data_IF_997502913066
#
_entry.id   IF_997502913066
#
_cell.length_a   1.000
_cell.length_b   1.000
_cell.length_c   1.000
_cell.angle_alpha   90.00
_cell.angle_beta   90.00
_cell.angle_gamma   90.00
#
_symmetry.space_group_name_H-M   'P 1'
#
loop_
_entity.id
_entity.type
_entity.pdbx_description
1 polymer ?
#
# COMPACT_ATOMS: atom_id res chain seq x y z
N UNK A 1 -10.54 -15.20 -13.25
CA UNK A 1 -9.80 -15.38 -11.80
C UNK A 1 -9.47 -13.31 -11.68
N UNK A 2 -9.62 -12.77 -11.89
CA UNK A 2 -9.33 -11.11 -12.14
C UNK A 2 -10.30 -10.50 -11.60
N UNK A 3 -11.42 -10.99 -11.49
CA UNK A 3 -12.51 -10.22 -11.32
C UNK A 3 -12.80 -9.93 -9.58
N UNK A 4 -12.22 -10.30 -8.49
CA UNK A 4 -12.21 -10.09 -7.13
C UNK A 4 -11.22 -8.92 -6.94
N UNK A 5 -10.37 -8.73 -8.12
CA UNK A 5 -9.49 -7.60 -7.49
C UNK A 5 -10.14 -6.25 -8.22
N UNK A 6 -10.98 -6.04 -9.32
CA UNK A 6 -11.35 -4.78 -10.09
C UNK A 6 -12.99 -4.73 -9.23
N UNK A 7 -13.50 -5.39 -8.12
CA UNK A 7 -14.97 -4.89 -7.99
C UNK A 7 -14.94 -3.87 -6.80
N UNK A 8 -13.68 -3.34 -6.46
CA UNK A 8 -13.26 -2.07 -5.92
C UNK A 8 -13.93 -0.60 -6.26
N UNK A 9 -15.43 -0.70 -6.85
CA UNK A 9 -15.88 0.21 -7.60
C UNK A 9 -16.43 0.94 -5.97
N UNK A 10 -16.89 0.32 -5.16
CA UNK A 10 -17.84 0.69 -4.04
C UNK A 10 -16.87 1.49 -2.76
N UNK A 11 -17.08 2.96 -2.66
CA UNK A 11 -16.52 2.68 -0.80
C UNK A 11 -15.89 4.14 -0.82
N UNK A 12 -15.49 4.73 0.30
CA UNK A 12 -15.42 6.64 -0.02
C UNK A 12 -13.64 6.65 -0.64
N UNK A 13 -13.37 7.67 -1.02
CA UNK A 13 -12.58 7.93 -1.99
C UNK A 13 -11.84 8.90 -0.90
N UNK A 14 -11.66 8.35 0.22
CA UNK A 14 -10.58 9.31 1.10
C UNK A 14 -9.29 9.26 0.92
N UNK A 15 -8.71 8.21 0.16
CA UNK A 15 -7.58 7.88 0.03
C UNK A 15 -7.04 8.47 -1.90
N UNK A 16 -7.92 9.25 -2.35
CA UNK A 16 -7.93 9.82 -3.21
C UNK A 16 -7.78 11.48 -2.89
N UNK A 17 -7.76 11.77 -1.30
CA UNK A 17 -7.03 13.04 -1.31
C UNK A 17 -5.32 12.81 -0.66
N UNK A 18 -4.78 14.01 -1.67
CA UNK A 18 -3.33 13.80 -1.49
C UNK A 18 -3.17 13.57 -0.15
N UNK A 19 -3.06 14.48 0.45
CA UNK A 19 -2.53 14.38 2.30
C UNK A 19 -2.64 13.08 3.07
N UNK A 20 -4.33 12.42 2.61
CA UNK A 20 -4.46 11.07 3.11
C UNK A 20 -3.23 10.03 2.41
N UNK A 21 -3.49 9.91 0.79
CA UNK A 21 -2.62 8.91 0.27
C UNK A 21 -1.36 9.45 0.84
N UNK A 22 -0.29 10.36 0.64
CA UNK A 22 0.79 10.85 1.07
C UNK A 22 1.24 10.11 2.76
N UNK A 23 -0.01 10.42 3.36
CA UNK A 23 0.20 9.57 4.79
C UNK A 23 0.31 8.11 5.08
N UNK A 24 -0.62 7.83 3.94
CA UNK A 24 -0.55 5.93 3.92
C UNK A 24 0.72 5.58 3.09
N UNK A 25 1.27 6.17 2.51
CA UNK A 25 2.73 6.04 1.56
C UNK A 25 3.94 6.01 2.82
N UNK A 26 3.78 7.64 3.33
CA UNK A 26 4.90 7.72 4.62
C UNK A 26 4.52 6.37 5.65
N UNK A 27 3.33 6.24 6.25
CA UNK A 27 2.98 4.76 7.12
C UNK A 27 3.77 3.18 6.51
N UNK A 28 3.35 2.90 5.19
CA UNK A 28 4.09 1.53 4.21
C UNK A 28 5.64 2.01 4.86
N UNK A 29 6.46 2.90 4.45
CA UNK A 29 7.27 3.51 4.42
C UNK A 29 8.17 2.87 6.15
N UNK A 30 7.39 3.94 7.06
CA UNK A 30 7.92 3.94 8.09
C UNK A 30 7.69 2.10 8.56
N UNK A 31 6.62 1.19 8.42
CA UNK A 31 6.68 -0.03 9.09
C UNK A 31 7.56 -0.60 7.77
N UNK A 32 8.11 -0.54 6.97
CA UNK A 32 9.25 -1.21 6.26
C UNK A 32 10.43 -0.91 6.63
N UNK A 33 11.01 0.45 6.87
CA UNK A 33 12.20 0.71 7.29
C UNK A 33 12.74 1.19 8.29
N UNK A 34 11.48 1.64 8.91
CA UNK A 34 11.65 2.28 10.64
C UNK A 34 11.46 0.80 11.69
N UNK A 35 10.10 0.34 11.59
CA UNK A 35 9.87 -0.78 12.20
C UNK A 35 10.29 -1.94 11.63
N UNK A 36 10.97 -2.22 10.69
CA UNK A 36 10.97 -3.76 10.33
C UNK A 36 10.43 -4.93 10.01
N UNK A 37 8.67 -4.35 9.47
CA UNK A 37 8.08 -5.63 9.99
C UNK A 37 7.69 -6.00 8.42
N UNK A 38 8.26 -5.82 7.37
CA UNK A 38 8.17 -6.40 6.32
C UNK A 38 9.23 -5.76 5.02
N UNK A 39 9.74 -6.62 4.10
CA UNK A 39 10.17 -6.05 2.87
C UNK A 39 9.24 -5.64 1.78
N UNK A 40 9.07 -4.40 1.32
CA UNK A 40 8.03 -3.60 0.68
C UNK A 40 9.08 -4.33 -1.15
N UNK A 41 7.76 -4.49 -2.02
CA UNK A 41 8.39 -4.69 -2.74
C UNK A 41 7.30 -4.19 -3.59
N UNK A 42 6.54 -3.83 -3.79
CA UNK A 42 5.68 -2.78 -4.38
C UNK A 42 4.65 -2.46 -3.95
N UNK A 43 3.63 -1.21 -4.41
CA UNK A 43 2.85 -0.48 -3.48
C UNK A 43 1.86 0.29 -4.24
N UNK A 44 0.64 0.17 -4.04
CA UNK A 44 -0.15 1.46 -4.80
C UNK A 44 -1.37 1.93 -4.33
N UNK A 45 -1.58 2.78 -3.56
CA UNK A 45 -2.68 3.74 -2.73
C UNK A 45 -3.07 4.09 -4.05
N UNK A 46 -4.65 3.37 -3.45
CA UNK A 46 -5.73 3.90 -4.70
C UNK A 46 -6.60 4.67 -4.44
N UNK A 47 -7.43 5.37 -4.65
CA UNK A 47 -9.02 6.17 -4.45
C UNK A 47 -9.43 5.40 -3.11
N UNK A 48 -9.86 4.31 -3.01
CA UNK A 48 -9.97 3.51 -1.95
C UNK A 48 -9.87 2.41 -1.55
N UNK A 49 -9.04 2.22 -1.92
CA UNK A 49 -7.88 0.65 -1.32
C UNK A 49 -6.26 1.14 -1.23
N UNK A 50 -5.50 -0.17 -0.88
CA UNK A 50 -4.46 -0.15 -1.06
C UNK A 50 -3.75 -1.35 -1.17
N UNK A 51 -2.95 -1.31 -2.60
CA UNK A 51 -2.05 -2.83 -2.60
C UNK A 51 -0.75 -2.60 -2.11
N UNK A 52 -0.41 -3.83 -1.83
CA UNK A 52 0.92 -4.02 -1.21
C UNK A 52 1.36 -5.59 -1.48
N UNK A 53 2.72 -5.37 -2.25
CA UNK A 53 3.36 -6.52 -2.14
C UNK A 53 4.92 -6.78 -1.30
N UNK A 54 4.60 -7.52 -0.26
CA UNK A 54 5.94 -7.68 0.83
C UNK A 54 6.29 -8.88 0.95
N UNK A 55 7.33 -9.13 1.89
CA UNK A 55 7.93 -10.27 2.15
C UNK A 55 7.89 -9.74 3.78
N UNK A 56 6.90 -10.73 4.80
CA UNK A 56 7.21 -10.53 5.36
C UNK A 56 7.95 -10.67 6.77
N UNK A 57 8.81 -10.02 7.64
CA UNK A 57 9.37 -9.99 8.65
C UNK A 57 8.91 -10.26 10.64
N UNK A 58 7.65 -10.01 10.03
CA UNK A 58 7.12 -10.22 11.44
C UNK A 58 5.39 -10.71 10.78
N UNK A 59 4.78 -11.65 12.11
CA UNK A 59 3.45 -11.96 11.59
C UNK A 59 2.82 -11.40 11.21
N UNK A 60 2.01 -11.82 10.24
CA UNK A 60 1.22 -10.35 9.18
C UNK A 60 0.11 -10.12 10.41
N UNK A 61 -0.60 -11.03 11.17
CA UNK A 61 -1.57 -9.57 11.89
C UNK A 61 -0.82 -8.65 12.79
N UNK A 62 0.58 -8.70 12.98
CA UNK A 62 0.78 -8.02 13.64
C UNK A 62 1.05 -6.70 12.43
N UNK A 63 2.05 -7.22 11.47
CA UNK A 63 1.82 -6.43 10.15
C UNK A 63 0.93 -5.81 10.05
N UNK A 64 -0.12 -5.79 9.80
CA UNK A 64 -1.63 -5.31 9.28
C UNK A 64 -2.09 -4.60 10.24
N UNK A 65 -2.07 -5.24 11.76
CA UNK A 65 -2.48 -4.13 12.90
C UNK A 65 -1.77 -2.71 13.16
N UNK A 66 -0.40 -2.92 12.94
CA UNK A 66 0.79 -1.65 13.28
C UNK A 66 0.29 -0.45 11.54
N UNK A 67 0.19 -1.25 10.76
CA UNK A 67 -0.43 -0.50 9.00
C UNK A 67 -1.98 0.42 9.05
N UNK A 68 -2.52 -0.36 9.54
CA UNK A 68 -4.19 -0.42 9.54
C UNK A 68 -4.06 0.91 10.85
N UNK A 69 -3.82 0.47 11.72
CA UNK A 69 -3.78 1.01 13.08
C UNK A 69 -3.05 2.75 13.03
N UNK A 70 -2.26 2.97 12.55
CA UNK A 70 -1.48 4.35 12.38
C UNK A 70 -2.26 4.82 11.36
N UNK A 71 -2.59 4.55 10.40
CA UNK A 71 -3.50 4.99 9.18
C UNK A 71 -4.42 5.11 9.24
N UNK A 72 -4.96 4.68 9.80
CA UNK A 72 -6.88 5.08 10.64
C UNK A 72 -6.97 6.04 11.64
N UNK A 73 -5.77 6.26 12.49
CA UNK A 73 -5.85 6.99 13.48
C UNK A 73 -5.66 8.38 12.57
N UNK A 74 -4.78 8.82 11.96
CA UNK A 74 -4.37 9.77 11.55
C UNK A 74 -5.16 10.13 10.40
N UNK A 75 -5.47 9.56 9.68
CA UNK A 75 -7.08 9.76 8.65
C UNK A 75 -7.75 9.98 9.17
N UNK A 76 -8.36 9.97 10.22
CA UNK A 76 -9.27 10.13 11.14
C UNK A 76 -9.32 11.50 11.60
N UNK A 77 -8.37 11.87 12.49
CA UNK A 77 -7.78 12.79 12.82
C UNK A 77 -8.05 14.13 11.62
N UNK A 78 -7.26 13.89 10.69
CA UNK A 78 -7.14 14.99 9.73
C UNK A 78 -8.82 14.98 8.68
N UNK A 79 -9.57 13.38 8.80
CA UNK A 79 -10.68 14.12 8.34
C UNK A 79 -11.92 14.14 9.56
N UNK A 80 -11.52 14.68 10.86
CA UNK A 80 -12.53 15.08 11.67
C UNK A 80 -13.78 13.69 11.84
N UNK A 81 -12.92 12.32 11.65
CA UNK A 81 -13.69 11.46 12.16
C UNK A 81 -13.51 10.24 13.11
N UNK A 82 -12.59 10.73 13.92
CA UNK A 82 -12.28 10.19 15.43
C UNK A 82 -13.46 9.12 16.32
N UNK A 83 -12.82 7.65 16.18
CA UNK A 83 -13.53 6.67 17.04
C UNK A 83 -14.23 6.39 15.75
N UNK A 84 -14.17 6.64 14.02
CA UNK A 84 -15.06 5.77 13.50
C UNK A 84 -14.28 4.51 12.21
N UNK A 85 -14.52 3.61 12.00
CA UNK A 85 -13.86 2.72 11.48
C UNK A 85 -13.00 3.33 10.06
N UNK A 86 -12.26 3.25 10.00
CA UNK A 86 -10.92 3.94 8.32
C UNK A 86 -10.95 2.78 7.09
N UNK A 87 -10.95 1.58 7.89
CA UNK A 87 -10.17 0.46 7.02
C UNK A 87 -11.38 -0.53 6.89
N UNK A 88 -12.02 -1.28 5.83
CA UNK A 88 -12.68 -2.33 5.92
C UNK A 88 -11.64 -3.89 6.83
N UNK A 89 -12.23 -4.47 7.99
CA UNK A 89 -11.98 -5.15 9.09
C UNK A 89 -11.31 -6.01 7.78
N UNK A 90 -11.87 -6.93 7.52
CA UNK A 90 -11.16 -7.41 6.27
C UNK A 90 -10.50 -6.68 5.58
N UNK A 91 -8.89 -7.62 5.35
CA UNK A 91 -8.11 -7.55 3.99
C UNK A 91 -7.78 -8.96 3.45
N UNK A 92 -8.09 -9.11 1.66
CA UNK A 92 -7.61 -10.53 1.12
C UNK A 92 -6.37 -10.37 1.03
N UNK A 93 -5.16 -11.13 1.42
CA UNK A 93 -4.26 -11.58 1.33
C UNK A 93 -4.20 -12.96 0.58
N UNK A 94 -3.06 -13.27 0.05
CA UNK A 94 -2.92 -14.23 -1.03
C UNK A 94 -1.23 -14.38 -0.46
N UNK A 95 -0.91 -15.70 -0.45
CA UNK A 95 0.89 -15.75 -0.29
C UNK A 95 0.79 -16.23 -2.02
N UNK A 96 2.10 -15.53 -2.46
CA UNK A 96 3.01 -15.66 -3.75
C UNK A 96 3.27 -16.94 -3.77
N UNK A 97 3.58 -18.03 -4.54
CA UNK A 97 4.01 -19.20 -4.62
C UNK A 97 5.42 -19.33 -5.63
N UNK A 98 5.38 -18.83 -6.69
CA UNK A 98 6.70 -19.09 -7.74
C UNK A 98 7.12 -17.42 -8.06
N UNK A 99 8.33 -16.97 -8.44
CA UNK A 99 8.84 -15.83 -9.38
C UNK A 99 7.86 -15.46 -10.47
N UNK A 100 7.14 -16.04 -11.11
CA UNK A 100 6.31 -15.93 -11.99
C UNK A 100 5.26 -15.34 -11.81
N UNK A 101 4.44 -15.18 -10.64
CA UNK A 101 3.31 -14.97 -9.87
C UNK A 101 4.29 -13.74 -9.33
N UNK A 102 4.63 -13.69 -8.51
CA UNK A 102 5.25 -12.87 -8.09
C UNK A 102 5.33 -11.40 -9.28
N UNK A 103 6.34 -11.52 -10.16
CA UNK A 103 6.40 -10.75 -11.38
C UNK A 103 4.77 -10.23 -11.92
N UNK A 104 3.83 -11.20 -11.81
CA UNK A 104 2.65 -10.89 -12.76
C UNK A 104 1.72 -9.83 -11.19
N UNK A 105 2.20 -10.39 -10.01
CA UNK A 105 1.62 -9.25 -8.97
C UNK A 105 2.24 -7.71 -8.96
N UNK A 106 3.13 -8.24 -9.21
CA UNK A 106 4.20 -6.65 -9.16
C UNK A 106 3.90 -5.86 -10.14
N UNK A 107 4.02 -5.59 -11.10
CA UNK A 107 3.33 -5.44 -12.55
C UNK A 107 1.96 -4.91 -12.65
N UNK A 108 1.24 -5.56 -12.18
CA UNK A 108 -0.03 -5.71 -11.45
C UNK A 108 -0.38 -4.43 -10.60
N UNK A 109 0.18 -4.13 -9.39
CA UNK A 109 -0.04 -3.35 -8.65
C UNK A 109 0.39 -2.17 -9.15
N UNK A 110 2.03 -2.02 -9.59
CA UNK A 110 2.27 -0.90 -10.79
C UNK A 110 1.47 -0.40 -11.67
N UNK A 111 0.95 -1.03 -12.33
CA UNK A 111 0.25 -0.49 -13.59
C UNK A 111 -1.59 -0.44 -13.72
N UNK A 112 -1.69 -0.69 -11.65
CA UNK A 112 -3.32 -0.33 -11.78
C UNK A 112 -3.37 1.17 -11.74
N UNK A 113 -2.84 2.18 -11.32
CA UNK A 113 -3.13 3.03 -11.66
C UNK A 113 -3.42 3.87 -12.89
N UNK A 114 -2.86 3.19 -14.01
CA UNK A 114 -3.30 3.13 -15.40
C UNK A 114 -4.21 2.54 -16.27
N UNK A 115 -4.51 1.52 -15.41
CA UNK A 115 -5.92 0.32 -15.65
C UNK A 115 -7.27 0.92 -15.23
N UNK A 116 -7.28 2.13 -13.77
CA UNK A 116 -7.53 2.82 -13.46
C UNK A 116 -8.37 4.22 -14.08
N UNK A 117 -7.45 4.57 -15.23
CA UNK A 117 -7.34 5.70 -15.73
C UNK A 117 -7.16 6.68 -14.92
N UNK A 118 -6.24 6.71 -13.80
CA UNK A 118 -5.90 8.05 -13.25
C UNK A 118 -4.71 8.56 -13.61
N UNK A 119 -3.78 8.24 -14.63
CA UNK A 119 -2.46 8.44 -15.14
C UNK A 119 -2.80 7.63 -16.73
N UNK A 120 -1.74 8.25 -17.43
CA UNK A 120 -1.32 7.82 -18.60
C UNK A 120 0.11 6.44 -18.48
N UNK A 121 0.71 6.89 -17.49
CA UNK A 121 2.22 6.17 -17.15
C UNK A 121 2.08 5.74 -15.88
N UNK A 122 2.37 4.65 -15.48
CA UNK A 122 2.32 3.94 -14.08
C UNK A 122 3.78 4.69 -13.13
N UNK A 123 4.85 5.27 -13.93
CA UNK A 123 6.08 6.27 -13.30
C UNK A 123 5.46 7.47 -12.88
N UNK A 124 4.21 8.02 -13.72
CA UNK A 124 3.30 9.51 -13.21
C UNK A 124 2.89 9.34 -11.69
N UNK A 125 2.14 7.80 -11.44
CA UNK A 125 1.55 7.94 -10.10
C UNK A 125 2.17 7.90 -8.99
N UNK A 126 2.12 9.42 -8.21
CA UNK A 126 3.20 9.60 -7.25
C UNK A 126 2.80 8.50 -5.59
N UNK A 127 1.94 8.24 -5.69
CA UNK A 127 1.57 7.16 -4.74
C UNK A 127 1.41 5.62 -5.25
N UNK A 128 2.59 5.61 -5.84
CA UNK A 128 2.96 4.16 -6.21
C UNK A 128 4.38 3.26 -5.66
N UNK A 129 4.80 2.82 -6.00
CA UNK A 129 6.33 2.13 -6.17
C UNK A 129 6.94 2.11 -7.42
N UNK A 130 5.99 2.48 -8.52
CA UNK A 130 6.47 2.71 -9.73
C UNK A 130 6.93 3.57 -10.06
N UNK A 131 6.55 5.05 -9.23
CA UNK A 131 6.98 6.31 -9.68
C UNK A 131 7.60 6.82 -8.72
N UNK A 132 8.26 5.83 -7.64
CA UNK A 132 9.00 6.33 -6.94
C UNK A 132 10.77 6.48 -6.83
N UNK A 133 10.99 5.66 -7.70
CA UNK A 133 12.89 6.19 -8.30
C UNK A 133 13.17 7.25 -9.08
N UNK A 134 11.96 7.85 -9.38
CA UNK A 134 12.16 9.27 -10.79
C UNK A 134 11.63 9.76 -10.26
N UNK A 135 11.18 10.73 -9.22
CA UNK A 135 10.86 12.04 -8.77
C UNK A 135 11.92 12.25 -7.92
N UNK A 136 13.47 12.38 -8.01
CA UNK A 136 13.95 12.84 -6.78
C UNK A 136 13.71 12.52 -5.58
N UNK A 137 13.10 11.30 -5.11
CA UNK A 137 12.81 10.84 -4.04
C UNK A 137 12.90 11.43 -2.82
N UNK A 138 11.71 11.82 -1.93
CA UNK A 138 12.26 12.32 -1.02
C UNK A 138 12.70 11.19 0.13
N UNK A 139 14.06 10.20 -0.42
CA UNK A 139 15.22 9.33 -0.17
C UNK A 139 16.07 10.55 -0.10
N UNK A 140 16.35 11.28 -1.01
CA UNK A 140 17.17 12.49 -0.56
C UNK A 140 16.53 13.33 0.21
N UNK A 141 15.70 13.24 0.39
CA UNK A 141 14.93 14.63 1.53
C UNK A 141 14.04 14.03 2.51
N UNK A 142 13.64 12.66 2.59
CA UNK A 142 12.93 12.05 3.74
C UNK A 142 13.21 11.66 4.60
N UNK A 143 12.52 11.82 6.11
CA UNK A 143 13.04 11.35 7.03
C UNK A 143 14.08 11.04 7.46
N UNK A 144 14.69 11.34 8.76
CA UNK A 144 16.18 10.57 9.04
C UNK A 144 16.15 9.23 8.53
N UNK A 145 14.99 8.63 9.02
CA UNK A 145 15.16 6.72 8.95
C UNK A 145 15.35 6.42 6.75
N UNK A 146 15.92 7.05 6.21
CA UNK A 146 16.16 6.93 4.81
C UNK A 146 16.83 6.50 4.62
N UNK A 147 17.77 5.59 5.54
CA UNK A 147 19.21 5.06 4.62
C UNK A 147 18.95 4.36 3.60
N UNK A 148 19.60 4.80 2.64
CA UNK A 148 20.06 3.41 1.97
C UNK A 148 20.95 2.46 2.19
N UNK A 149 20.64 0.88 2.15
CA UNK A 149 20.88 0.29 2.32
C UNK A 149 20.60 -1.24 2.28
N UNK A 150 18.84 -1.49 1.71
CA UNK A 150 18.77 -2.61 1.31
C UNK A 150 18.66 -2.40 -0.32
N UNK A 151 19.05 -3.46 -1.23
CA UNK A 151 18.67 -3.23 -2.34
C UNK A 151 17.55 -4.32 -2.54
N UNK A 152 16.60 -4.35 -2.77
CA UNK A 152 15.40 -5.40 -2.81
C UNK A 152 15.76 -6.52 -3.56
N UNK A 153 16.79 -6.60 -4.47
CA UNK A 153 16.77 -7.52 -5.15
C UNK A 153 18.52 -8.79 -4.96
N UNK A 154 18.45 -8.36 -3.75
CA UNK A 154 19.50 -9.02 -2.77
C UNK A 154 18.73 -10.28 -1.88
N UNK A 155 17.28 -9.96 -1.66
CA UNK A 155 16.58 -10.95 -1.21
C UNK A 155 15.65 -12.04 -2.26
N UNK A 156 16.32 -12.23 -3.18
CA UNK A 156 15.65 -13.04 -4.09
C UNK A 156 16.05 -14.57 -3.88
N UNK A 157 16.41 -15.28 -3.06
CA UNK A 157 17.40 -16.36 -2.54
C UNK A 157 15.73 -17.38 -2.22
N UNK A 158 14.51 -16.75 -1.53
CA UNK A 158 13.73 -17.44 -1.19
C UNK A 158 12.35 -16.93 -1.20
N UNK A 159 11.61 -17.58 -1.98
CA UNK A 159 10.65 -17.51 -2.27
C UNK A 159 9.41 -17.89 -1.17
N UNK A 160 9.74 -18.38 -0.02
CA UNK A 160 9.00 -18.07 1.26
C UNK A 160 8.81 -16.81 1.62
N UNK A 161 7.83 -16.99 1.65
CA UNK A 161 6.85 -15.30 2.64
C UNK A 161 6.80 -14.10 1.43
N UNK A 162 6.56 -14.29 0.54
CA UNK A 162 6.10 -13.29 -0.45
C UNK A 162 4.05 -12.97 0.08
N UNK A 163 3.84 -11.90 0.47
CA UNK A 163 2.69 -11.99 0.27
C UNK A 163 1.78 -10.91 -0.27
N UNK A 164 1.10 -10.55 -0.85
CA UNK A 164 0.31 -9.93 -1.67
C UNK A 164 -1.28 -9.19 -1.07
N UNK A 165 -1.90 -8.17 -0.44
CA UNK A 165 -2.04 -8.08 0.53
C UNK A 165 -2.87 -6.81 -0.01
N UNK A 166 -4.71 -6.83 -0.03
CA UNK A 166 -5.05 -5.38 -0.50
C UNK A 166 -6.10 -4.85 0.78
N UNK A 167 -5.94 -3.42 1.09
CA UNK A 167 -7.15 -3.12 2.52
C UNK A 167 -7.63 -1.99 1.49
N UNK A 168 -9.07 -2.60 1.82
CA UNK A 168 -10.00 -1.20 1.28
C UNK A 168 -10.34 0.08 2.73
N UNK A 169 -11.10 1.05 1.95
CA UNK A 169 -11.55 1.95 3.26
C UNK A 169 -13.07 1.64 3.19
N UNK A 170 -13.29 2.14 5.14
CA UNK A 170 -14.43 1.24 5.05
C UNK A 170 -15.88 2.34 4.62
N UNK A 171 -16.79 1.72 3.83
CA UNK A 171 -17.97 2.59 3.16
C UNK A 171 -19.34 2.67 4.15
N UNK A 172 -19.37 2.23 4.96
CA UNK A 172 -20.60 1.85 5.92
C UNK A 172 -21.35 3.11 7.05
N UNK A 173 -20.84 3.72 6.78
CA UNK A 173 -21.18 5.03 7.99
C UNK A 173 -21.59 6.37 7.11
N UNK A 174 -21.10 6.55 5.98
CA UNK A 174 -21.42 8.02 5.30
C UNK A 174 -22.82 8.41 4.23
N UNK A 175 -23.63 7.44 4.00
CA UNK A 175 -24.97 7.74 3.49
C UNK A 175 -25.32 8.18 4.21
N UNK A 176 -25.43 9.05 5.36
CA UNK A 176 -26.62 9.67 5.74
C UNK A 176 -25.96 10.87 6.71
N UNK A 177 -26.09 11.55 5.31
CA UNK A 177 -26.02 13.22 5.79
C UNK A 177 -26.37 14.07 4.31
#
# INVERSE_FOLDING_TARGET
MDQLLDEARCGPFFLGQPSIAEMVVDAIHYNAYALEHYTSHAFAVMPNHVHLLVTALVPLPKMMKSLKGITAKRANEMLGLTGNSFWQEESYDRLVRDRREFEKIRSYIEENPVRAGLVRDAAEYRWSSAGWPTRGSPADQGPPYFRRGADPRSAAGALAGFISVVCYAESSQYEQH
#
